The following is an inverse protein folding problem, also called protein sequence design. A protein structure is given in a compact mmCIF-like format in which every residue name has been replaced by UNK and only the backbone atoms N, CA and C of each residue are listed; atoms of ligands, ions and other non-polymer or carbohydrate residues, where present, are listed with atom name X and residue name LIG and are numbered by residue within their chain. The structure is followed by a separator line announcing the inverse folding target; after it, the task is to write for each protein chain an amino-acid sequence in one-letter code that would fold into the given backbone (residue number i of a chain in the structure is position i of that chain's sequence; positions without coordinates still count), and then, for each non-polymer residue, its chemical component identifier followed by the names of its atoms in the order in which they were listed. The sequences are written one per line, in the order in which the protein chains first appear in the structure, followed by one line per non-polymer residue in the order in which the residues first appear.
data_IF_475041108522
#
_entry.id   IF_475041108522
#
_cell.length_a   1.000
_cell.length_b   1.000
_cell.length_c   1.000
_cell.angle_alpha   90.00
_cell.angle_beta   90.00
_cell.angle_gamma   90.00
#
_symmetry.space_group_name_H-M   'P 1'
#
loop_
_entity.id
_entity.type
_entity.pdbx_description
1 polymer ?
#
# COMPACT_ATOMS: atom_id res chain seq x y z
N UNK A 1 -16.69 -3.67 15.88
CA UNK A 1 -16.48 -2.07 15.73
C UNK A 1 -15.75 -1.62 16.56
N UNK A 2 -16.03 -1.51 17.54
CA UNK A 2 -14.82 -1.11 18.87
C UNK A 2 -13.53 -1.52 18.28
N UNK A 3 -13.09 -2.82 18.42
CA UNK A 3 -11.59 -3.17 18.53
C UNK A 3 -11.26 -2.54 16.84
N UNK A 4 -11.79 -1.99 15.75
CA UNK A 4 -11.34 -1.58 14.75
C UNK A 4 -10.90 -0.35 14.96
N UNK A 5 -12.11 0.69 15.64
CA UNK A 5 -11.89 2.19 16.18
C UNK A 5 -10.90 2.32 16.78
N UNK A 6 -10.39 1.51 18.14
CA UNK A 6 -9.91 1.53 19.17
C UNK A 6 -8.31 1.09 19.19
N UNK A 7 -8.17 -0.32 18.15
CA UNK A 7 -7.02 -0.86 18.62
C UNK A 7 -6.49 -1.02 17.32
N UNK A 8 -7.41 -1.80 16.29
CA UNK A 8 -6.62 -2.30 15.35
C UNK A 8 -6.24 -1.14 13.72
N UNK A 9 -7.20 -0.38 13.72
CA UNK A 9 -7.61 0.86 12.51
C UNK A 9 -6.57 1.86 13.37
N UNK A 10 -6.14 2.44 14.25
CA UNK A 10 -4.84 2.99 14.53
C UNK A 10 -4.04 2.64 14.52
N UNK A 11 -3.55 1.02 14.55
CA UNK A 11 -2.13 0.17 14.66
C UNK A 11 -2.23 -0.07 12.96
N UNK A 12 -3.05 -0.01 12.36
CA UNK A 12 -3.40 0.04 10.64
C UNK A 12 -2.74 1.08 10.02
N UNK A 13 -3.06 2.38 10.26
CA UNK A 13 -2.88 3.91 10.23
C UNK A 13 -1.36 3.77 10.30
N UNK A 14 -1.05 3.63 11.55
CA UNK A 14 0.67 3.87 11.97
C UNK A 14 1.47 2.91 11.00
N UNK A 15 1.38 1.52 11.03
CA UNK A 15 1.52 0.81 10.39
C UNK A 15 1.88 0.95 8.84
N UNK A 16 0.81 1.54 8.15
CA UNK A 16 0.87 1.97 6.73
C UNK A 16 1.77 3.01 6.81
N UNK A 17 1.65 4.22 7.51
CA UNK A 17 2.53 5.09 7.43
C UNK A 17 4.13 4.82 6.82
N UNK A 18 4.30 3.74 7.78
CA UNK A 18 5.70 3.63 7.45
C UNK A 18 6.55 3.44 6.13
N UNK A 19 5.31 2.98 5.31
CA UNK A 19 5.42 2.89 3.70
C UNK A 19 5.58 4.17 2.83
N UNK A 20 5.53 5.61 3.67
CA UNK A 20 5.70 6.52 3.02
C UNK A 20 7.08 7.25 2.87
N UNK A 21 7.70 6.65 3.70
CA UNK A 21 9.18 6.71 3.42
C UNK A 21 9.67 6.53 1.40
N UNK A 22 9.19 5.00 1.33
CA UNK A 22 9.26 4.66 0.13
C UNK A 22 9.28 5.95 -1.33
N UNK A 23 9.70 5.40 -2.13
CA UNK A 23 10.12 6.64 -3.39
C UNK A 23 9.30 6.58 -4.52
N UNK A 24 8.70 5.68 -4.69
CA UNK A 24 7.18 5.69 -4.85
C UNK A 24 5.88 6.16 -4.68
N UNK A 25 5.81 6.06 -2.95
CA UNK A 25 4.75 6.52 -2.85
C UNK A 25 4.60 7.56 -2.16
N UNK A 26 3.97 8.48 -2.78
CA UNK A 26 3.04 9.73 -2.83
C UNK A 26 2.23 10.38 -1.52
N UNK A 27 1.33 9.17 -1.05
CA UNK A 27 0.60 9.28 -0.06
C UNK A 27 0.11 8.25 0.64
N UNK A 28 0.24 7.92 2.15
CA UNK A 28 -1.01 7.08 2.51
C UNK A 28 -1.57 7.40 3.55
N UNK A 29 -3.21 6.65 2.98
CA UNK A 29 -4.28 7.40 3.79
C UNK A 29 -5.19 6.34 4.01
N UNK A 30 -5.49 6.27 5.18
CA UNK A 30 -6.53 5.30 6.38
C UNK A 30 -7.76 5.79 6.87
N UNK A 31 -8.34 5.08 6.90
CA UNK A 31 -9.56 5.40 7.80
C UNK A 31 -10.16 3.59 8.51
N UNK A 32 -10.15 3.72 9.81
CA UNK A 32 -10.41 2.09 10.28
C UNK A 32 -9.48 1.24 8.88
N UNK A 33 -10.12 -0.05 9.01
CA UNK A 33 -9.08 -1.14 8.24
C UNK A 33 -9.18 -0.33 6.18
N UNK A 34 -9.64 0.37 6.03
CA UNK A 34 -9.85 1.03 4.89
C UNK A 34 -8.69 1.79 4.49
N UNK A 35 -7.73 1.37 3.93
CA UNK A 35 -6.67 2.44 3.34
C UNK A 35 -6.06 2.33 1.55
N UNK A 36 -5.36 3.62 1.09
CA UNK A 36 -4.88 3.74 -0.08
C UNK A 36 -3.68 3.78 -0.02
N UNK A 37 -2.60 3.30 -0.85
CA UNK A 37 -0.92 4.05 -0.86
C UNK A 37 -1.13 4.24 -2.37
N UNK A 38 -1.15 6.22 -2.66
CA UNK A 38 -0.83 6.34 -3.49
C UNK A 38 0.36 5.95 -4.48
N UNK A 39 0.72 5.66 -5.68
CA UNK A 39 1.84 5.87 -6.49
C UNK A 39 2.25 6.79 -7.21
N UNK A 40 3.46 7.62 -6.97
CA UNK A 40 3.70 8.00 -7.80
C UNK A 40 5.15 8.02 -8.33
N UNK A 41 5.54 8.69 -9.91
CA UNK A 41 6.83 8.97 -10.62
C UNK A 41 7.86 9.80 -9.66
N UNK A 42 7.67 10.43 -8.90
CA UNK A 42 8.38 11.66 -7.88
C UNK A 42 7.59 12.18 -6.84
N UNK A 43 8.17 12.30 -5.86
CA UNK A 43 7.78 13.10 -4.37
C UNK A 43 8.25 14.51 -4.81
N UNK A 44 8.87 15.17 -5.43
CA UNK A 44 9.57 16.60 -5.54
C UNK A 44 8.71 17.39 -5.75
N UNK A 45 7.37 16.82 -6.96
CA UNK A 45 6.61 17.43 -7.12
C UNK A 45 5.50 15.84 -7.35
N UNK A 46 4.29 16.15 -7.16
CA UNK A 46 3.89 14.96 -7.06
C UNK A 46 3.38 14.89 -8.73
N UNK A 47 4.43 13.72 -9.32
CA UNK A 47 4.59 13.30 -10.81
C UNK A 47 3.54 12.30 -10.89
N UNK A 48 2.84 11.50 -11.46
CA UNK A 48 2.06 10.79 -11.86
C UNK A 48 2.49 10.33 -13.03
N UNK A 49 2.66 8.78 -12.96
CA UNK A 49 2.99 7.93 -14.12
C UNK A 49 2.27 8.60 -15.67
N UNK A 50 2.64 8.36 -16.58
CA UNK A 50 1.91 8.89 -17.79
C UNK A 50 0.81 7.83 -18.68
N UNK A 51 1.29 6.26 -18.15
CA UNK A 51 0.17 5.57 -18.30
C UNK A 51 -0.07 4.95 -16.91
N UNK A 52 -1.53 5.44 -17.06
CA UNK A 52 -2.39 5.28 -15.90
C UNK A 52 -2.50 4.21 -15.09
N UNK A 53 -2.37 3.37 -14.48
CA UNK A 53 -2.95 2.17 -13.79
C UNK A 53 -1.62 1.14 -14.29
N UNK A 54 -0.70 1.18 -14.82
CA UNK A 54 0.45 0.24 -15.50
C UNK A 54 1.26 0.07 -14.15
N UNK A 55 1.65 1.47 -13.36
CA UNK A 55 2.10 0.44 -12.79
C UNK A 55 1.78 0.07 -11.31
N UNK A 56 0.55 0.92 -11.18
CA UNK A 56 -0.58 -0.21 -10.11
C UNK A 56 -1.01 -1.39 -10.29
N UNK A 57 -0.63 -2.05 -11.57
CA UNK A 57 -1.03 -3.37 -12.10
C UNK A 57 0.32 -3.78 -11.51
N UNK A 58 1.25 -3.56 -12.00
CA UNK A 58 2.69 -4.22 -11.66
C UNK A 58 2.46 -4.42 -9.74
N UNK A 59 2.53 -3.39 -9.49
CA UNK A 59 2.47 -3.66 -7.90
C UNK A 59 1.63 -4.40 -7.56
N UNK A 60 0.39 -4.51 -7.66
CA UNK A 60 -0.81 -5.33 -7.28
C UNK A 60 0.42 -7.06 -7.83
N UNK A 61 0.60 -7.20 -8.79
CA UNK A 61 1.09 -8.46 -9.16
C UNK A 61 1.75 -8.72 -8.35
N UNK A 62 2.89 -7.84 -7.92
CA UNK A 62 4.07 -8.56 -7.37
C UNK A 62 3.45 -8.46 -5.81
N UNK A 63 2.49 -7.63 -5.29
CA UNK A 63 2.10 -7.82 -3.77
C UNK A 63 1.02 -9.57 -3.82
N UNK A 64 0.70 -9.89 -4.90
CA UNK A 64 -0.52 -11.06 -5.33
C UNK A 64 0.85 -12.04 -5.14
N UNK A 65 1.83 -12.06 -5.60
CA UNK A 65 3.29 -13.22 -5.92
C UNK A 65 3.40 -13.36 -4.19
N UNK A 66 3.54 -12.17 -3.60
CA UNK A 66 3.90 -12.47 -2.17
C UNK A 66 2.89 -12.66 -1.08
N UNK A 67 1.51 -13.35 -1.56
CA UNK A 67 0.96 -13.56 -0.97
C UNK A 67 0.01 -12.92 -0.31
N UNK A 68 -0.22 -11.26 -0.57
CA UNK A 68 -1.07 -10.13 -0.50
C UNK A 68 -2.00 -9.88 -1.70
N UNK A 69 -3.32 -10.07 -1.40
CA UNK A 69 -4.44 -9.27 -2.31
C UNK A 69 -4.58 -7.62 -2.40
N UNK A 70 -3.98 -7.48 -3.20
CA UNK A 70 -4.26 -5.74 -3.37
C UNK A 70 -5.23 -5.42 -4.16
N UNK A 71 -5.91 -4.40 -4.06
CA UNK A 71 -6.57 -3.99 -5.28
C UNK A 71 -5.81 -2.49 -5.92
N UNK A 72 -5.47 -3.08 -7.43
CA UNK A 72 -4.66 -1.46 -7.75
C UNK A 72 -6.24 -0.95 -8.55
N UNK A 73 -6.40 0.33 -8.12
CA UNK A 73 -7.65 1.98 -8.89
C UNK A 73 -6.39 2.70 -9.38
N UNK A 74 -6.25 2.32 -10.83
CA UNK A 74 -4.88 3.40 -11.15
C UNK A 74 -4.01 2.79 -10.71
N UNK A 75 -3.29 4.13 -10.04
CA UNK A 75 -1.92 3.98 -9.93
C UNK A 75 -2.14 4.01 -8.02
N UNK A 76 -2.94 3.53 -7.97
CA UNK A 76 -3.43 3.46 -6.74
C UNK A 76 -3.54 2.07 -5.50
N UNK A 77 -3.31 1.65 -4.65
CA UNK A 77 -3.46 0.26 -4.07
C UNK A 77 -4.40 0.38 -2.97
N UNK A 78 -5.40 -0.07 -2.90
CA UNK A 78 -6.31 -0.17 -2.36
C UNK A 78 -6.58 -1.36 -1.28
N UNK A 79 -6.14 -1.37 -0.08
CA UNK A 79 -6.60 -2.55 0.91
C UNK A 79 -7.95 -2.07 1.63
N UNK A 80 -8.72 -3.19 2.36
CA UNK A 80 -9.90 -3.61 3.21
C UNK A 80 -9.67 -5.02 3.34
N UNK A 81 -9.29 -5.44 4.45
CA UNK A 81 -9.02 -6.73 4.90
C UNK A 81 -10.59 -6.85 5.78
N UNK A 82 -10.45 -8.32 6.57
CA UNK A 82 -11.37 -8.44 7.35
C UNK A 82 -11.08 -7.99 8.45
N UNK A 83 -12.43 -7.44 9.01
CA UNK A 83 -12.12 -7.13 10.41
C UNK A 83 -12.01 -7.83 11.70
N UNK A 84 -11.84 -8.74 11.29
CA UNK A 84 -10.85 -9.96 12.42
C UNK A 84 -9.32 -10.06 12.20
N UNK A 85 -8.48 -8.89 11.04
CA UNK A 85 -7.24 -8.97 10.92
C UNK A 85 -6.69 -8.68 12.43
N UNK A 86 -5.38 -8.85 12.95
CA UNK A 86 -4.47 -9.12 13.74
C UNK A 86 -3.48 -7.76 13.34
N UNK A 87 -2.77 -7.65 14.50
CA UNK A 87 -1.44 -6.79 14.39
C UNK A 87 -0.79 -7.92 13.83
N UNK A 88 -0.22 -9.03 14.06
CA UNK A 88 0.65 -10.14 13.13
C UNK A 88 0.04 -9.66 11.52
N UNK A 89 -1.08 -9.59 11.10
CA UNK A 89 -1.74 -9.45 9.78
C UNK A 89 -1.29 -8.94 9.04
N UNK A 90 -1.42 -7.39 9.88
CA UNK A 90 -0.92 -5.90 10.08
C UNK A 90 0.71 -6.35 9.42
N UNK A 91 1.30 -6.70 10.38
CA UNK A 91 2.51 -6.38 10.19
C UNK A 91 3.34 -7.35 9.06
N UNK A 92 2.19 -8.44 8.70
CA UNK A 92 2.86 -9.22 7.53
C UNK A 92 2.46 -8.32 6.01
N UNK A 93 1.26 -7.42 6.23
CA UNK A 93 0.75 -6.77 5.19
C UNK A 93 1.74 -6.07 4.69
N UNK A 94 2.07 -5.21 5.78
CA UNK A 94 2.86 -3.72 5.57
C UNK A 94 4.28 -4.44 5.18
N UNK A 95 5.19 -5.86 5.42
CA UNK A 95 6.10 -6.22 5.09
C UNK A 95 5.79 -6.79 3.21
N UNK A 96 4.87 -7.48 2.83
CA UNK A 96 4.67 -7.93 1.75
C UNK A 96 4.17 -6.29 0.53
N UNK A 97 3.63 -5.69 1.34
CA UNK A 97 3.42 -4.11 0.60
C UNK A 97 4.72 -3.70 0.37
N UNK A 98 5.55 -3.37 1.41
CA UNK A 98 7.14 -2.78 1.10
C UNK A 98 7.73 -3.77 0.29
N UNK A 99 7.59 -4.94 0.23
CA UNK A 99 8.17 -5.85 -1.21
C UNK A 99 7.94 -5.68 -2.73
N UNK A 100 6.91 -5.89 -2.47
CA UNK A 100 6.25 -5.31 -3.98
C UNK A 100 6.33 -3.79 -4.61
N UNK A 101 6.40 -2.73 -3.77
CA UNK A 101 6.40 -1.86 -3.71
C UNK A 101 8.62 -1.38 -4.27
N UNK A 102 9.27 -2.54 -3.30
CA UNK A 102 10.87 -2.42 -4.18
C UNK A 102 10.93 -3.34 -5.37
N UNK A 103 10.02 -3.95 -5.14
CA UNK A 103 9.72 -4.97 -7.01
C UNK A 103 9.39 -3.92 -7.85
N UNK A 104 8.29 -3.38 -7.84
CA UNK A 104 8.00 -2.19 -8.97
C UNK A 104 9.13 -1.48 -8.72
N UNK A 105 9.58 -0.82 -7.89
CA UNK A 105 10.63 0.14 -8.34
C UNK A 105 11.97 -0.17 -8.89
N UNK A 106 12.29 -1.40 -9.03
CA UNK A 106 13.47 -2.21 -9.53
C UNK A 106 12.88 -2.38 -11.18
N UNK A 107 11.70 -2.72 -11.31
CA UNK A 107 11.04 -2.96 -12.59
C UNK A 107 10.93 -1.77 -13.62
N UNK A 108 11.02 -0.55 -12.42
CA UNK A 108 10.81 0.57 -13.06
C UNK A 108 12.19 1.49 -13.55
N UNK A 109 13.59 0.55 -13.19
CA UNK A 109 15.29 0.96 -12.74
C UNK A 109 15.29 1.93 -12.17
N UNK A 110 14.03 1.97 -10.96
CA UNK A 110 13.94 3.80 -9.89
C UNK A 110 14.70 3.18 -8.67
#
# INVERSE_FOLDING_TARGET
VERVRDDTGPYFAAALASLADHRLVGEVRSFGLLAAIELVKSKDGPVMFEDTGTVGSMCRDHAIAGGLMMRAVRDAMILSPALTYSHQDIDETVRIARAALDATAADLGL
#
